data_IF_068639294181
#
_entry.id   IF_068639294181
#
_cell.length_a   1.000
_cell.length_b   1.000
_cell.length_c   1.000
_cell.angle_alpha   90.00
_cell.angle_beta   90.00
_cell.angle_gamma   90.00
#
_symmetry.space_group_name_H-M   'P 1'
#
loop_
_entity.id
_entity.type
_entity.pdbx_description
1 polymer ?
#
# COMPACT_ATOMS: atom_id res chain seq x y z
N UNK A 1 -24.04 -6.39 5.28
CA UNK A 1 -22.87 -5.77 5.93
C UNK A 1 -22.56 -4.71 5.52
N UNK A 2 -22.91 -3.31 5.95
CA UNK A 2 -22.47 -1.89 5.70
C UNK A 2 -21.55 -1.46 6.53
N UNK A 3 -19.97 -1.74 5.50
CA UNK A 3 -18.94 -0.81 6.12
C UNK A 3 -19.04 0.41 6.38
N UNK A 4 -19.17 0.87 7.18
CA UNK A 4 -19.00 2.62 7.57
C UNK A 4 -18.30 3.14 6.59
N UNK A 5 -18.98 4.38 5.99
CA UNK A 5 -17.96 5.13 5.31
C UNK A 5 -16.72 5.67 6.04
N UNK A 6 -15.75 5.66 4.57
CA UNK A 6 -14.81 5.61 5.41
C UNK A 6 -15.08 7.41 5.40
N UNK A 7 -14.58 8.23 6.71
CA UNK A 7 -14.87 9.62 6.58
C UNK A 7 -13.01 10.09 6.35
N UNK A 8 -12.95 10.10 5.04
CA UNK A 8 -12.28 10.90 4.28
C UNK A 8 -11.60 12.60 5.11
N UNK A 9 -11.33 12.24 5.88
CA UNK A 9 -10.69 13.23 7.10
C UNK A 9 -9.99 13.93 5.81
N UNK A 10 -10.71 15.10 5.47
CA UNK A 10 -9.94 16.15 4.75
C UNK A 10 -8.68 17.00 5.82
N UNK A 11 -7.37 15.80 5.94
CA UNK A 11 -6.46 16.04 5.94
C UNK A 11 -6.12 16.48 4.27
N UNK A 12 -5.75 18.04 4.25
CA UNK A 12 -5.34 18.05 2.97
C UNK A 12 -3.73 17.92 2.85
N UNK A 13 -3.68 16.63 2.04
CA UNK A 13 -2.63 15.69 1.87
C UNK A 13 -1.65 16.67 1.11
N UNK A 14 -0.87 17.35 1.45
CA UNK A 14 -0.36 18.63 1.43
C UNK A 14 0.84 18.64 0.22
N UNK A 15 1.74 17.56 0.25
CA UNK A 15 2.44 16.74 0.04
C UNK A 15 2.88 15.28 -0.61
N UNK A 16 3.80 14.96 -1.11
CA UNK A 16 3.88 14.09 -1.67
C UNK A 16 4.71 12.91 -0.66
N UNK A 17 3.87 11.69 -0.62
CA UNK A 17 4.11 10.53 0.93
C UNK A 17 3.62 10.86 1.76
N UNK A 18 2.61 12.07 2.12
CA UNK A 18 2.27 12.63 3.40
C UNK A 18 1.24 11.33 4.14
N UNK A 19 0.37 10.77 2.88
CA UNK A 19 -0.31 9.62 3.52
C UNK A 19 -0.72 8.69 2.34
N UNK A 20 0.50 7.31 2.59
CA UNK A 20 0.05 6.45 1.64
C UNK A 20 -1.13 5.09 2.76
N UNK A 21 -1.91 4.86 1.31
CA UNK A 21 -2.88 3.79 2.19
C UNK A 21 -2.73 2.35 1.44
N UNK A 22 -2.48 1.50 2.50
CA UNK A 22 -1.76 -0.06 1.81
C UNK A 22 -2.95 -0.90 2.35
N UNK A 23 -2.94 -1.89 0.90
CA UNK A 23 -3.90 -3.00 1.31
C UNK A 23 -3.20 -4.57 0.75
N UNK A 24 -3.26 -5.20 1.85
CA UNK A 24 -3.17 -7.00 0.85
C UNK A 24 -4.86 -7.46 0.33
N UNK A 25 -4.62 -8.03 -0.65
CA UNK A 25 -5.03 -8.43 -1.47
C UNK A 25 -5.00 -10.35 -1.32
N UNK A 26 -6.08 -10.81 -1.67
CA UNK A 26 -6.46 -12.06 -1.98
C UNK A 26 -6.28 -13.47 -0.88
N UNK A 27 -6.00 -14.52 -0.95
CA UNK A 27 -5.96 -15.59 -1.85
C UNK A 27 -6.83 -15.08 -2.89
N UNK A 28 -5.98 -14.74 -4.16
CA UNK A 28 -6.78 -14.48 -5.67
C UNK A 28 -6.64 -16.29 -6.29
N UNK A 29 -6.74 -16.02 -7.42
CA UNK A 29 -6.38 -17.43 -8.64
C UNK A 29 -4.79 -16.92 -8.59
N UNK A 30 -4.37 -18.08 -8.66
CA UNK A 30 -2.76 -17.94 -8.85
C UNK A 30 -1.91 -17.12 -10.32
N UNK A 31 -1.83 -16.68 -9.88
CA UNK A 31 -1.05 -15.96 -11.03
C UNK A 31 0.38 -16.69 -11.41
N UNK A 32 1.08 -16.33 -12.41
CA UNK A 32 2.34 -17.36 -12.77
C UNK A 32 2.91 -17.38 -11.93
N UNK A 33 3.75 -18.50 -12.04
CA UNK A 33 4.32 -18.34 -10.75
C UNK A 33 4.57 -18.71 -9.27
N UNK A 34 3.44 -18.91 -8.88
CA UNK A 34 2.56 -19.36 -7.39
C UNK A 34 2.42 -17.57 -6.70
N UNK A 35 2.08 -16.95 -7.46
CA UNK A 35 2.16 -15.75 -6.49
C UNK A 35 0.44 -15.18 -6.16
N UNK A 36 -0.11 -15.80 -5.37
CA UNK A 36 -1.79 -15.73 -4.56
C UNK A 36 -2.32 -14.60 -3.99
N UNK A 37 -1.29 -13.40 -3.52
CA UNK A 37 -1.53 -12.32 -3.00
C UNK A 37 -1.24 -10.91 -3.71
N UNK A 38 -1.34 -10.04 -3.74
CA UNK A 38 -0.65 -8.84 -4.09
C UNK A 38 -1.46 -7.55 -3.15
N UNK A 39 -0.04 -6.87 -3.13
CA UNK A 39 -0.52 -5.66 -2.41
C UNK A 39 -0.08 -4.20 -2.80
N UNK A 40 -1.32 -3.32 -2.50
CA UNK A 40 -1.24 -1.90 -3.07
C UNK A 40 -0.85 -0.89 -1.91
N UNK A 41 0.15 0.05 -2.68
CA UNK A 41 0.43 1.26 -2.33
C UNK A 41 -0.03 2.37 -2.66
N UNK A 42 -1.10 3.10 -2.15
CA UNK A 42 -1.85 4.15 -2.90
C UNK A 42 -0.88 5.72 -1.90
N UNK A 43 -0.22 6.57 -3.07
CA UNK A 43 -0.51 7.94 -2.38
C UNK A 43 -1.69 8.66 -2.63
N UNK A 44 -1.71 9.41 -1.45
CA UNK A 44 -3.11 10.04 -1.31
C UNK A 44 -3.22 11.65 -2.55
N UNK A 45 -1.89 11.78 -2.37
CA UNK A 45 -1.47 13.11 -3.48
C UNK A 45 -1.59 12.81 -4.65
N UNK A 46 -0.16 11.87 -5.04
CA UNK A 46 -0.49 11.94 -6.54
C UNK A 46 -1.34 10.78 -7.17
N UNK A 47 -2.12 10.06 -6.70
CA UNK A 47 -2.32 8.96 -6.59
C UNK A 47 -2.17 7.89 -7.48
N UNK A 48 -0.74 7.85 -7.50
CA UNK A 48 -0.32 6.38 -7.92
C UNK A 48 -0.01 5.72 -6.93
N UNK A 49 -0.49 4.63 -8.11
CA UNK A 49 -0.37 2.68 -7.20
C UNK A 49 0.56 2.40 -7.75
N UNK A 50 1.57 1.45 -6.59
CA UNK A 50 2.05 0.21 -6.27
C UNK A 50 1.67 -0.85 -6.37
N UNK A 51 1.85 -1.45 -7.02
CA UNK A 51 1.56 -3.02 -6.50
C UNK A 51 2.62 -4.43 -6.96
N UNK A 52 2.97 -4.76 -5.63
CA UNK A 52 3.72 -5.81 -5.48
C UNK A 52 3.14 -7.60 -5.33
N UNK A 53 3.09 -8.34 -5.87
CA UNK A 53 2.97 -9.45 -6.02
C UNK A 53 3.76 -10.11 -5.08
N UNK A 54 2.88 -11.26 -4.08
CA UNK A 54 3.10 -12.06 -2.91
C UNK A 54 2.53 -13.36 -2.65
N UNK A 55 3.81 -14.35 -2.65
CA UNK A 55 3.36 -15.76 -2.69
C UNK A 55 2.58 -16.00 -1.18
N UNK A 56 2.58 -15.54 -0.33
CA UNK A 56 2.52 -15.85 1.03
C UNK A 56 1.86 -14.55 1.89
N UNK A 57 0.60 -14.51 2.46
CA UNK A 57 0.45 -13.51 2.95
C UNK A 57 1.75 -12.75 4.03
N UNK A 58 1.93 -13.59 4.45
CA UNK A 58 3.26 -13.63 5.89
C UNK A 58 4.38 -12.75 5.24
N UNK A 59 4.44 -12.70 3.79
CA UNK A 59 5.32 -11.76 3.26
C UNK A 59 5.17 -10.27 2.77
N UNK A 60 4.02 -10.15 3.22
CA UNK A 60 4.03 -8.73 3.33
C UNK A 60 4.29 -7.52 3.60
N UNK A 61 4.69 -7.88 4.85
CA UNK A 61 5.61 -6.90 5.76
C UNK A 61 7.06 -6.72 5.07
N UNK A 62 7.78 -7.72 4.72
CA UNK A 62 8.91 -7.52 3.88
C UNK A 62 8.53 -6.35 2.56
N UNK A 63 7.59 -6.89 1.91
CA UNK A 63 7.46 -5.97 0.82
C UNK A 63 6.93 -5.02 0.80
N UNK A 64 6.49 -4.65 2.59
CA UNK A 64 6.54 -3.17 2.89
C UNK A 64 7.65 -2.14 2.89
N UNK A 65 8.92 -2.89 3.82
CA UNK A 65 9.80 -2.60 3.92
C UNK A 65 10.99 -2.10 2.66
N UNK A 66 10.48 -3.17 1.41
CA UNK A 66 11.02 -2.79 -0.22
C UNK A 66 10.47 -1.72 -0.46
N UNK A 67 9.31 -1.23 -0.43
CA UNK A 67 8.43 -0.56 -1.31
C UNK A 67 8.63 0.91 -0.39
N UNK A 68 9.02 1.07 0.97
CA UNK A 68 9.27 2.26 2.04
C UNK A 68 10.42 2.49 1.23
N UNK A 69 12.04 1.60 1.47
CA UNK A 69 12.73 1.94 0.82
C UNK A 69 12.93 2.98 -0.34
N UNK A 70 12.58 2.09 -1.34
CA UNK A 70 12.06 2.49 -2.65
C UNK A 70 11.72 3.78 -2.89
N UNK A 71 10.72 4.10 -2.00
CA UNK A 71 10.08 5.36 -2.62
C UNK A 71 10.98 6.58 -1.47
N UNK A 72 11.56 6.02 -0.68
CA UNK A 72 12.31 7.15 0.00
C UNK A 72 13.65 7.53 -0.89
N UNK A 73 14.07 6.54 -1.36
CA UNK A 73 15.40 6.48 -2.64
C UNK A 73 14.79 7.01 -3.59
N UNK A 74 13.52 7.20 -4.39
CA UNK A 74 13.44 7.45 -5.44
C UNK A 74 12.68 9.55 -5.45
N UNK A 75 12.42 9.47 -3.81
CA UNK A 75 11.61 10.54 -3.92
C UNK A 75 12.94 11.88 -3.22
N UNK A 76 13.26 11.06 -1.99
CA UNK A 76 14.54 11.88 -1.30
C UNK A 76 14.08 12.28 -0.16
N UNK A 77 12.52 12.08 0.13
CA UNK A 77 11.47 11.93 0.72
C UNK A 77 11.26 11.03 2.12
N UNK A 78 11.13 11.27 3.33
CA UNK A 78 10.53 10.04 4.12
C UNK A 78 9.17 10.32 4.03
N UNK A 79 8.16 9.07 3.96
CA UNK A 79 7.24 9.00 4.36
C UNK A 79 6.66 9.34 5.78
N UNK A 80 5.02 10.50 5.95
CA UNK A 80 4.91 10.80 7.45
C UNK A 80 3.94 9.78 7.75
N UNK A 81 3.37 8.88 7.24
CA UNK A 81 2.54 7.98 7.47
C UNK A 81 1.81 6.95 6.72
N UNK A 82 1.78 6.01 6.79
CA UNK A 82 1.42 4.51 6.36
C UNK A 82 0.12 4.33 6.77
N UNK A 83 -1.52 4.42 6.71
CA UNK A 83 -2.40 3.72 7.14
C UNK A 83 -2.49 2.26 6.29
N UNK A 84 -2.22 1.12 7.27
CA UNK A 84 -2.15 -0.36 6.85
C UNK A 84 -3.87 -0.75 7.40
N UNK A 85 -4.46 -0.51 5.76
CA UNK A 85 -6.02 -1.14 6.03
C UNK A 85 -5.64 -2.19 6.54
N UNK A 86 -6.43 -3.09 7.84
CA UNK A 86 -6.34 -4.14 8.28
C UNK A 86 -7.58 -4.49 7.77
N UNK A 87 -7.14 -5.54 6.98
CA UNK A 87 -8.01 -6.93 6.22
C UNK A 87 -9.00 -7.55 7.58
#
# INVERSE_FOLDING_TARGET
MTKKPFVRQSRLVSDLLDLIYSDVCGPDTQARSGFTYFITFTDDHLRYDYVYLVKRKSKAFEKFKEFKLEIENQTGRNSKSFDWLKV
#
